data_IF_185524060978
#
_entry.id   IF_185524060978
#
_cell.length_a   1.000
_cell.length_b   1.000
_cell.length_c   1.000
_cell.angle_alpha   90.00
_cell.angle_beta   90.00
_cell.angle_gamma   90.00
#
_symmetry.space_group_name_H-M   'P 1'
#
loop_
_entity.id
_entity.type
_entity.pdbx_description
1 polymer ?
#
# COMPACT_ATOMS: atom_id res chain seq x y z
N UNK A 1 -5.19 -23.53 -2.32
CA UNK A 1 -4.82 -22.10 -2.58
C UNK A 1 -4.12 -21.70 -3.76
N UNK A 2 -4.83 -21.34 -4.72
CA UNK A 2 -3.78 -20.83 -5.41
C UNK A 2 -3.43 -19.10 -5.49
N UNK A 3 -1.95 -18.90 -5.32
CA UNK A 3 -1.50 -17.94 -5.10
C UNK A 3 -1.61 -17.07 -6.55
N UNK A 4 -2.16 -15.66 -6.26
CA UNK A 4 -2.67 -15.02 -7.20
C UNK A 4 -1.14 -14.12 -7.76
N UNK A 5 -0.12 -14.49 -8.81
CA UNK A 5 0.65 -13.54 -9.10
C UNK A 5 -0.07 -12.30 -10.00
N UNK A 6 0.41 -10.76 -8.94
CA UNK A 6 0.27 -10.03 -9.93
C UNK A 6 1.27 -9.53 -10.49
N UNK A 7 1.84 -9.26 -11.42
CA UNK A 7 2.87 -9.18 -12.34
C UNK A 7 2.81 -7.55 -12.66
N UNK A 8 3.98 -6.93 -11.70
CA UNK A 8 4.48 -5.77 -12.28
C UNK A 8 5.86 -5.76 -13.35
N UNK A 9 5.75 -5.20 -13.87
CA UNK A 9 7.49 -5.33 -15.03
C UNK A 9 8.33 -4.05 -14.42
N UNK A 10 9.53 -4.92 -14.03
CA UNK A 10 10.29 -3.70 -13.67
C UNK A 10 11.41 -3.58 -15.06
N UNK A 11 11.64 -2.34 -15.25
CA UNK A 11 12.56 -1.69 -16.94
C UNK A 11 13.74 -0.99 -16.23
N UNK A 12 14.41 -1.82 -16.31
CA UNK A 12 16.26 -1.76 -16.22
C UNK A 12 16.94 -1.54 -17.64
N UNK A 13 18.09 -0.40 -17.36
CA UNK A 13 18.20 -0.01 -18.76
C UNK A 13 19.46 -0.22 -19.53
N UNK A 14 19.51 -1.53 -19.49
CA UNK A 14 20.12 -2.37 -20.43
C UNK A 14 20.23 -3.93 -20.55
N UNK A 15 19.89 -4.52 -22.02
CA UNK A 15 19.02 -5.48 -22.41
C UNK A 15 17.54 -5.98 -20.88
N UNK A 16 16.63 -5.78 -21.39
CA UNK A 16 15.27 -6.19 -20.54
C UNK A 16 15.07 -7.48 -20.62
N UNK A 17 15.09 -8.19 -19.93
CA UNK A 17 14.47 -9.25 -19.05
C UNK A 17 13.45 -8.40 -17.85
N UNK A 18 12.21 -7.80 -18.00
CA UNK A 18 11.41 -7.83 -17.17
C UNK A 18 11.69 -8.65 -16.14
N UNK A 19 12.35 -8.00 -15.09
CA UNK A 19 12.17 -8.75 -13.92
C UNK A 19 10.47 -9.16 -12.95
N UNK A 20 9.87 -10.30 -13.20
CA UNK A 20 8.71 -10.31 -12.60
C UNK A 20 8.71 -10.40 -11.27
N UNK A 21 7.94 -9.00 -10.86
CA UNK A 21 7.89 -8.68 -9.56
C UNK A 21 6.18 -9.88 -8.69
N UNK A 22 6.87 -10.31 -8.03
CA UNK A 22 5.55 -11.54 -7.37
C UNK A 22 5.42 -10.95 -5.86
N UNK A 23 3.50 -10.47 -6.15
CA UNK A 23 2.98 -9.77 -4.41
C UNK A 23 2.54 -10.72 -4.02
N UNK A 24 2.73 -10.97 -2.65
CA UNK A 24 2.46 -12.60 -1.83
C UNK A 24 2.42 -11.89 -0.19
N UNK A 25 2.02 -12.58 0.65
CA UNK A 25 1.74 -12.54 2.05
C UNK A 25 3.28 -12.57 2.29
N UNK A 26 3.78 -11.49 3.39
CA UNK A 26 4.86 -11.65 4.32
C UNK A 26 5.11 -13.04 4.99
N UNK A 27 6.11 -13.73 5.17
CA UNK A 27 6.65 -14.58 5.86
C UNK A 27 7.82 -14.38 7.14
N UNK A 28 8.15 -15.35 8.19
CA UNK A 28 9.07 -15.16 8.79
C UNK A 28 10.32 -14.68 7.96
N UNK A 29 10.85 -14.95 7.48
CA UNK A 29 12.43 -15.03 6.39
C UNK A 29 12.49 -13.59 5.71
N UNK A 30 11.04 -13.08 5.20
CA UNK A 30 11.29 -11.54 4.85
C UNK A 30 11.35 -10.43 5.95
N UNK A 31 11.20 -10.74 7.03
CA UNK A 31 11.93 -9.54 8.03
C UNK A 31 13.07 -8.69 7.47
N UNK A 32 14.11 -9.47 7.51
CA UNK A 32 15.32 -8.58 6.75
C UNK A 32 14.96 -7.31 5.62
N UNK A 33 14.22 -7.78 5.06
CA UNK A 33 13.47 -6.97 3.66
C UNK A 33 13.12 -6.08 4.08
N UNK A 34 12.38 -6.09 5.43
CA UNK A 34 11.51 -5.05 5.89
C UNK A 34 12.64 -4.09 6.32
N UNK A 35 13.55 -4.53 7.64
CA UNK A 35 14.51 -3.50 7.54
C UNK A 35 15.06 -3.14 6.39
N UNK A 36 15.47 -3.58 5.72
CA UNK A 36 16.73 -3.14 4.11
C UNK A 36 15.20 -1.55 3.70
N UNK A 37 14.08 -1.85 3.48
CA UNK A 37 13.28 -0.91 3.17
C UNK A 37 13.17 0.19 4.08
N UNK A 38 12.98 -0.24 5.49
CA UNK A 38 13.19 0.96 6.57
C UNK A 38 14.36 1.67 6.21
N UNK A 39 15.14 1.48 6.16
CA UNK A 39 16.82 1.94 5.75
C UNK A 39 16.59 3.26 4.77
N UNK A 40 15.89 2.44 3.68
CA UNK A 40 15.93 3.26 3.13
C UNK A 40 14.90 4.67 2.77
N UNK A 41 14.33 5.00 3.68
CA UNK A 41 13.55 6.07 4.17
C UNK A 41 13.50 6.56 5.85
N UNK A 42 14.24 5.58 6.40
CA UNK A 42 14.49 6.58 7.87
C UNK A 42 14.69 8.38 8.16
N UNK A 43 15.22 8.31 7.10
CA UNK A 43 16.06 9.82 7.06
C UNK A 43 14.47 10.87 6.87
N UNK A 44 13.22 10.70 6.16
CA UNK A 44 11.78 10.80 6.26
C UNK A 44 10.95 10.59 7.09
N UNK A 45 11.35 9.30 8.15
CA UNK A 45 10.22 8.54 9.29
C UNK A 45 10.97 8.73 10.54
N UNK A 46 12.09 9.43 10.70
CA UNK A 46 13.13 8.59 12.17
C UNK A 46 13.43 7.28 11.55
N UNK A 47 13.88 6.82 13.04
CA UNK A 47 14.89 5.70 12.89
C UNK A 47 13.65 4.19 12.82
N UNK A 48 13.76 3.62 12.61
CA UNK A 48 12.93 2.29 12.46
C UNK A 48 13.77 0.90 12.64
N UNK A 49 14.99 0.95 11.79
CA UNK A 49 15.56 -0.93 11.76
C UNK A 49 16.23 -1.01 13.29
N UNK A 50 16.57 -0.02 13.71
CA UNK A 50 17.28 0.19 15.27
C UNK A 50 15.58 0.11 16.06
N UNK A 51 14.61 -0.08 15.73
CA UNK A 51 13.52 0.62 17.13
C UNK A 51 12.67 -0.74 16.95
N UNK A 52 12.61 -1.00 18.84
CA UNK A 52 12.00 -2.63 18.79
C UNK A 52 10.23 -2.61 18.38
N UNK A 53 9.66 -0.78 18.29
CA UNK A 53 8.02 -1.19 18.37
C UNK A 53 8.08 -0.92 16.51
N UNK A 54 8.85 -0.85 15.74
CA UNK A 54 8.93 -1.84 14.31
C UNK A 54 9.15 -2.75 14.13
N UNK A 55 9.59 -3.20 14.97
CA UNK A 55 9.87 -5.02 14.65
C UNK A 55 8.90 -5.65 15.05
N UNK A 56 8.75 -5.41 16.44
CA UNK A 56 7.14 -6.01 16.58
C UNK A 56 6.11 -5.49 15.82
N UNK A 57 6.00 -4.33 15.00
CA UNK A 57 4.50 -4.74 14.19
C UNK A 57 4.88 -4.81 13.21
N UNK A 58 6.17 -5.17 12.44
CA UNK A 58 6.51 -6.17 11.32
C UNK A 58 6.24 -7.78 11.67
N UNK A 59 6.80 -8.47 12.90
CA UNK A 59 6.33 -9.20 12.91
C UNK A 59 4.60 -9.53 13.71
N UNK A 60 4.14 -8.95 14.11
CA UNK A 60 2.99 -8.69 14.40
C UNK A 60 1.94 -9.07 13.41
N UNK A 61 1.96 -8.27 12.23
CA UNK A 61 1.33 -8.06 11.01
C UNK A 61 1.64 -9.31 10.44
N UNK A 62 3.33 -10.04 10.26
CA UNK A 62 3.39 -11.50 9.57
C UNK A 62 2.95 -12.55 10.09
N UNK A 63 2.77 -12.34 11.46
CA UNK A 63 2.27 -13.34 12.24
C UNK A 63 0.46 -13.15 11.82
N UNK A 64 -0.52 -12.17 11.62
CA UNK A 64 -1.63 -12.25 11.30
C UNK A 64 -1.94 -12.47 10.45
N UNK A 65 -1.23 -12.44 9.19
CA UNK A 65 -1.30 -12.40 7.95
C UNK A 65 -1.67 -11.64 7.16
N UNK A 66 -1.56 -9.94 7.79
CA UNK A 66 -1.52 -9.06 7.09
C UNK A 66 -0.57 -8.20 6.67
N UNK A 67 0.48 -8.69 6.40
CA UNK A 67 1.42 -7.99 5.70
C UNK A 67 1.75 -8.70 4.44
N UNK A 68 2.00 -8.17 3.11
CA UNK A 68 2.42 -8.01 2.03
C UNK A 68 4.28 -7.73 1.88
N UNK A 69 4.32 -8.63 0.76
CA UNK A 69 5.71 -8.28 -0.04
C UNK A 69 5.64 -8.51 -1.34
N UNK A 70 6.54 -7.36 -2.11
CA UNK A 70 6.58 -7.54 -3.03
C UNK A 70 8.28 -7.88 -3.40
N UNK A 71 8.10 -8.87 -4.48
CA UNK A 71 9.38 -9.92 -4.56
C UNK A 71 9.92 -9.81 -6.26
N UNK A 72 10.58 -9.23 -6.76
CA UNK A 72 11.69 -8.78 -7.59
C UNK A 72 12.91 -9.88 -7.85
N UNK A 73 13.38 -10.22 -8.38
CA UNK A 73 14.94 -10.60 -8.58
C UNK A 73 15.35 -11.37 -7.64
N UNK A 74 14.72 -12.30 -6.75
CA UNK A 74 14.71 -12.75 -5.16
C UNK A 74 14.86 -11.99 -4.11
N UNK A 75 14.82 -10.71 -4.14
CA UNK A 75 15.05 -9.48 -2.83
C UNK A 75 13.37 -8.92 -2.82
N UNK A 76 13.05 -8.61 -1.48
CA UNK A 76 11.89 -7.87 -1.56
C UNK A 76 12.25 -6.43 -1.70
N UNK A 77 11.76 -5.77 -2.74
CA UNK A 77 11.51 -4.74 -3.29
C UNK A 77 10.28 -3.67 -3.26
N UNK A 78 9.62 -4.36 -2.31
CA UNK A 78 8.50 -3.60 -2.02
C UNK A 78 8.00 -4.24 -0.18
N UNK A 79 7.34 -3.37 0.88
CA UNK A 79 6.48 -3.90 1.48
C UNK A 79 5.12 -3.52 2.32
N UNK A 80 4.18 -4.04 2.77
CA UNK A 80 2.72 -3.27 2.85
C UNK A 80 2.62 -3.87 4.28
N UNK A 81 2.10 -2.84 5.46
CA UNK A 81 1.54 -3.57 6.66
C UNK A 81 0.04 -2.94 6.58
N UNK A 82 -1.02 -4.16 6.75
CA UNK A 82 -1.91 -3.30 6.43
C UNK A 82 -2.82 -3.82 7.64
N UNK A 83 -4.06 -2.93 7.97
CA UNK A 83 -4.79 -3.94 9.44
C UNK A 83 -6.54 -2.87 9.20
N UNK A 84 -6.97 -2.99 10.80
CA UNK A 84 -8.73 -2.43 10.45
C UNK A 84 -9.33 -3.92 9.88
N UNK A 85 -10.92 -3.61 10.16
CA UNK A 85 -12.04 -3.87 10.03
C UNK A 85 -13.56 -2.72 9.53
N UNK A 86 -14.37 -3.42 8.27
CA UNK A 86 -15.06 -2.35 8.18
C UNK A 86 -15.58 -1.83 9.49
N UNK A 87 -15.73 -0.43 8.95
CA UNK A 87 -15.71 0.19 8.27
C UNK A 87 -14.51 0.65 7.83
N UNK A 88 -13.55 0.89 8.97
CA UNK A 88 -11.96 1.55 8.73
C UNK A 88 -11.45 0.48 8.59
N UNK A 89 -10.64 0.59 7.14
CA UNK A 89 -8.88 -0.38 7.00
C UNK A 89 -7.92 0.53 6.65
N UNK A 90 -6.79 0.20 6.98
CA UNK A 90 -5.59 0.86 7.51
C UNK A 90 -4.74 0.79 6.71
N UNK A 91 -3.75 1.60 5.99
CA UNK A 91 -1.99 1.18 5.62
C UNK A 91 -1.37 1.59 6.54
N UNK A 92 -0.86 0.74 7.35
CA UNK A 92 0.04 1.23 8.69
C UNK A 92 1.08 1.70 8.22
N UNK A 93 1.82 0.84 7.23
CA UNK A 93 3.37 1.21 6.66
C UNK A 93 3.12 0.46 4.68
N UNK A 94 4.08 1.41 4.06
CA UNK A 94 4.14 1.25 2.63
C UNK A 94 5.34 1.46 2.01
N UNK A 95 6.51 0.56 2.02
CA UNK A 95 7.77 1.67 1.18
C UNK A 95 7.70 0.35 -0.05
N UNK A 96 8.22 1.30 -0.84
CA UNK A 96 8.94 0.40 -1.89
C UNK A 96 10.54 1.03 -2.48
N UNK A 97 11.20 0.32 -2.81
CA UNK A 97 12.71 0.38 -2.57
C UNK A 97 12.71 1.61 -3.79
N UNK A 98 14.16 2.55 -3.52
CA UNK A 98 14.29 3.31 -4.67
C UNK A 98 14.31 3.23 -6.18
N UNK A 99 14.97 1.50 -6.42
CA UNK A 99 14.92 1.48 -7.47
C UNK A 99 13.75 0.71 -8.16
N UNK A 100 13.13 0.47 -7.38
CA UNK A 100 11.56 -0.15 -7.90
C UNK A 100 10.50 0.98 -7.94
N UNK A 101 10.77 1.89 -7.60
CA UNK A 101 10.00 2.83 -7.64
C UNK A 101 9.32 3.66 -8.60
N UNK A 102 8.24 3.86 -9.39
CA UNK A 102 7.58 4.12 -10.91
C UNK A 102 7.35 3.04 -12.22
N UNK A 103 7.27 1.79 -11.02
CA UNK A 103 7.28 0.49 -11.92
C UNK A 103 5.80 0.04 -11.64
N UNK A 104 5.30 0.24 -10.97
CA UNK A 104 3.91 -0.38 -10.38
C UNK A 104 4.03 -0.89 -9.21
N UNK A 105 5.12 -1.28 -8.36
CA UNK A 105 5.16 -1.95 -6.86
C UNK A 105 4.30 -1.37 -5.74
N UNK A 106 4.19 -0.50 -5.73
CA UNK A 106 3.40 0.18 -4.94
C UNK A 106 1.77 -0.20 -5.11
N UNK A 107 1.63 0.16 -6.29
CA UNK A 107 0.09 -0.05 -7.27
C UNK A 107 -0.42 -1.82 -6.98
N UNK A 108 0.57 -2.61 -7.36
CA UNK A 108 0.45 -3.89 -7.06
C UNK A 108 -0.20 -4.28 -5.48
N UNK A 109 1.06 -3.51 -4.39
CA UNK A 109 0.97 -4.20 -3.11
C UNK A 109 -0.34 -3.40 -2.83
N UNK A 110 -0.97 -2.73 -3.11
CA UNK A 110 -2.26 -1.75 -2.78
C UNK A 110 -3.49 -2.88 -3.11
N UNK A 111 -3.50 -3.03 -4.40
CA UNK A 111 -4.47 -4.01 -4.89
C UNK A 111 -4.48 -5.03 -4.23
N UNK A 112 -3.58 -5.68 -4.26
CA UNK A 112 -3.19 -6.83 -3.09
C UNK A 112 -3.72 -6.94 -2.01
N UNK A 113 -3.64 -6.00 -1.43
CA UNK A 113 -3.97 -5.94 -0.24
C UNK A 113 -5.79 -5.79 0.04
N UNK A 114 -5.99 -4.86 -1.15
CA UNK A 114 -7.57 -4.99 -1.21
C UNK A 114 -8.32 -6.04 -1.35
N UNK A 115 -7.77 -6.70 -2.55
CA UNK A 115 -8.23 -8.16 -2.91
C UNK A 115 -8.76 -8.87 -1.59
N UNK A 116 -7.70 -9.14 -0.62
CA UNK A 116 -7.33 -9.82 0.15
C UNK A 116 -7.84 -9.74 1.81
N UNK A 117 -8.42 -8.15 1.54
CA UNK A 117 -8.19 -7.79 3.24
C UNK A 117 -9.51 -7.03 3.16
N UNK A 118 -10.26 -6.48 2.32
CA UNK A 118 -10.77 -5.66 1.98
C UNK A 118 -12.17 -5.81 0.98
N UNK A 119 -12.25 -6.73 0.19
CA UNK A 119 -13.00 -7.58 -0.81
C UNK A 119 -13.81 -8.71 0.02
N UNK A 120 -15.39 -8.29 -0.09
CA UNK A 120 -16.27 -9.18 0.69
C UNK A 120 -16.13 -9.17 2.01
N UNK A 121 -15.26 -7.93 2.94
CA UNK A 121 -15.66 -7.93 4.59
C UNK A 121 -16.47 -6.73 4.79
N UNK A 122 -17.05 -5.86 3.77
CA UNK A 122 -17.88 -4.84 4.18
C UNK A 122 -17.60 -3.17 3.78
N UNK A 123 -18.28 -3.15 3.18
CA UNK A 123 -18.41 -1.14 2.79
C UNK A 123 -17.57 -0.61 3.85
N UNK A 124 -16.75 0.81 3.30
CA UNK A 124 -16.23 1.39 4.40
C UNK A 124 -15.29 2.23 3.97
N UNK A 125 -13.97 2.88 4.07
CA UNK A 125 -13.25 3.15 4.02
C UNK A 125 -11.75 2.85 4.47
N UNK A 126 -10.42 3.25 3.06
CA UNK A 126 -9.15 2.98 3.51
C UNK A 126 -8.39 4.10 3.95
N UNK A 127 -7.70 4.40 4.86
CA UNK A 127 -7.11 4.88 5.37
C UNK A 127 -6.04 4.81 5.29
N UNK A 128 -4.97 6.26 5.13
CA UNK A 128 -3.47 6.10 5.45
C UNK A 128 -2.79 7.29 5.47
N UNK A 129 -1.81 7.30 6.71
CA UNK A 129 -1.27 8.73 7.89
C UNK A 129 -0.40 8.99 6.06
N UNK A 130 -0.25 9.82 5.61
CA UNK A 130 0.77 10.30 5.21
C UNK A 130 1.63 11.94 5.37
N UNK A 131 2.59 12.98 4.65
CA UNK A 131 3.07 13.11 5.12
C UNK A 131 2.31 14.97 4.55
N UNK A 132 2.16 15.63 5.49
CA UNK A 132 1.28 17.01 5.08
C UNK A 132 2.16 17.67 4.11
N UNK A 133 1.33 18.48 3.47
CA UNK A 133 1.43 19.61 1.92
C UNK A 133 3.23 20.07 2.59
N UNK A 134 3.61 20.95 3.53
CA UNK A 134 4.41 21.21 4.07
C UNK A 134 5.97 20.75 4.48
N UNK A 135 5.47 19.35 4.45
CA UNK A 135 6.45 18.25 5.05
C UNK A 135 7.42 18.34 3.52
N UNK A 136 8.68 17.96 3.91
CA UNK A 136 10.14 17.76 2.83
C UNK A 136 10.05 16.60 2.21
N UNK A 137 10.01 15.91 2.82
CA UNK A 137 9.14 14.08 2.14
C UNK A 137 8.16 13.91 1.70
N UNK A 138 6.83 15.07 1.39
CA UNK A 138 5.79 14.70 0.91
C UNK A 138 6.38 14.98 -0.40
N UNK A 139 7.25 16.19 -1.19
CA UNK A 139 7.66 16.48 -2.16
C UNK A 139 8.99 14.70 -2.74
N UNK A 140 9.94 14.73 -1.70
CA UNK A 140 11.20 13.49 -1.81
C UNK A 140 10.13 12.27 -2.53
N UNK A 141 9.49 11.91 -1.52
CA UNK A 141 8.58 10.34 -1.21
C UNK A 141 8.05 10.62 -2.34
N UNK A 142 7.60 10.90 -3.06
CA UNK A 142 6.52 11.39 -3.80
C UNK A 142 5.11 10.41 -3.38
N UNK A 143 4.99 10.38 -2.13
CA UNK A 143 3.57 9.49 -1.57
C UNK A 143 2.37 10.18 -1.46
N UNK A 144 2.03 11.60 -1.35
CA UNK A 144 0.45 11.95 -1.96
C UNK A 144 0.35 11.92 -3.25
N UNK A 145 0.88 12.13 -4.59
CA UNK A 145 0.81 11.84 -5.53
C UNK A 145 0.56 10.60 -6.02
N UNK A 146 1.03 9.52 -5.19
CA UNK A 146 1.08 8.07 -5.22
C UNK A 146 -0.37 7.69 -4.48
N UNK A 147 -0.70 8.33 -3.54
CA UNK A 147 -2.08 7.88 -2.98
C UNK A 147 -3.55 8.84 -3.73
N UNK A 148 -3.07 9.77 -3.95
CA UNK A 148 -4.19 10.68 -5.15
C UNK A 148 -4.39 10.02 -6.47
N UNK A 149 -3.22 9.03 -6.99
CA UNK A 149 -3.49 8.58 -8.14
C UNK A 149 -4.06 7.06 -8.23
N UNK A 150 -4.40 6.75 -6.53
CA UNK A 150 -5.12 5.42 -6.03
C UNK A 150 -6.34 6.21 -5.98
N UNK A 151 -6.88 7.20 -5.97
CA UNK A 151 -8.61 7.83 -5.70
C UNK A 151 -8.44 8.06 -4.05
N UNK A 152 -7.38 8.09 -3.36
CA UNK A 152 -7.44 8.73 -2.12
C UNK A 152 -7.44 9.99 -2.12
N UNK A 153 -8.14 10.47 -0.95
CA UNK A 153 -8.39 11.97 -1.22
C UNK A 153 -7.72 12.66 0.43
N UNK A 154 -7.18 14.08 0.39
CA UNK A 154 -6.87 14.39 1.75
C UNK A 154 -8.37 14.62 2.58
N UNK A 155 -7.90 14.28 3.71
CA UNK A 155 -9.30 14.59 5.14
C UNK A 155 -8.69 15.40 6.11
N UNK A 156 -8.65 14.44 7.27
CA UNK A 156 -7.93 15.80 8.45
C UNK A 156 -6.76 15.45 8.66
N UNK A 157 -6.16 16.58 9.52
CA UNK A 157 -4.68 17.07 10.23
C UNK A 157 -4.43 15.21 10.88
N UNK A 158 -3.40 14.85 10.99
CA UNK A 158 -2.93 13.93 11.96
C UNK A 158 -1.83 14.53 12.64
N UNK A 159 -1.47 13.70 13.66
CA UNK A 159 -0.61 14.38 15.01
C UNK A 159 1.14 14.38 14.11
N UNK A 160 1.56 15.17 14.48
CA UNK A 160 2.92 15.09 14.38
C UNK A 160 3.41 13.60 14.58
N UNK A 161 4.33 13.09 13.40
CA UNK A 161 5.64 12.02 13.73
C UNK A 161 6.53 12.56 14.53
N UNK A 162 7.19 11.35 15.23
CA UNK A 162 8.35 11.54 15.96
C UNK A 162 9.66 12.26 15.04
N UNK A 163 9.53 12.31 14.13
CA UNK A 163 10.16 13.30 13.04
C UNK A 163 9.66 15.43 13.74
N UNK A 164 8.80 15.30 13.56
CA UNK A 164 8.29 16.68 13.96
C UNK A 164 7.14 17.35 13.15
N UNK A 165 7.26 16.56 11.58
CA UNK A 165 6.69 16.85 10.17
C UNK A 165 5.19 16.51 10.70
N UNK A 166 4.40 17.56 9.70
CA UNK A 166 2.68 18.32 9.77
C UNK A 166 2.86 16.31 8.88
N UNK A 167 1.40 15.92 8.84
CA UNK A 167 0.97 14.89 8.71
C UNK A 167 -0.53 15.05 8.23
N UNK A 168 -0.92 14.10 7.28
CA UNK A 168 -2.51 14.17 7.25
C UNK A 168 -2.93 12.76 6.62
N UNK A 169 -4.14 12.64 7.16
CA UNK A 169 -4.92 11.65 6.71
C UNK A 169 -5.38 11.28 5.53
N UNK A 170 -4.91 10.41 4.55
CA UNK A 170 -6.03 10.31 3.44
C UNK A 170 -6.71 9.11 3.70
N UNK A 171 -7.78 9.20 2.88
CA UNK A 171 -9.12 8.76 2.57
C UNK A 171 -9.83 8.27 1.55
N UNK A 172 -10.03 7.12 1.08
CA UNK A 172 -10.12 6.44 -0.07
C UNK A 172 -11.97 5.43 0.55
N UNK A 173 -13.15 5.29 -0.42
CA UNK A 173 -14.20 4.80 0.16
C UNK A 173 -14.00 3.57 -0.83
N UNK A 174 -14.11 2.09 -0.09
CA UNK A 174 -14.45 0.95 -0.44
C UNK A 174 -15.72 0.23 -0.24
N UNK A 175 -16.16 0.38 -1.10
CA UNK A 175 -17.72 -0.73 -1.09
C UNK A 175 -17.95 -1.89 -1.76
N UNK A 176 -18.87 -2.61 -1.60
CA UNK A 176 -19.32 -3.82 -2.61
C UNK A 176 -19.31 -2.86 -3.64
N UNK A 177 -19.25 -3.39 -4.94
CA UNK A 177 -19.44 -3.16 -6.01
C UNK A 177 -20.71 -3.49 -6.25
N UNK A 178 -21.75 -3.26 -6.06
CA UNK A 178 -23.09 -2.99 -6.48
C UNK A 178 -22.90 -3.95 -8.08
N UNK A 179 -23.73 -4.13 -8.37
CA UNK A 179 -24.34 -5.15 -9.59
C UNK A 179 -24.35 -3.84 -10.57
N UNK A 180 -23.35 -4.16 -11.86
CA UNK A 180 -23.91 -2.73 -12.66
C UNK A 180 -25.51 -2.57 -12.99
N UNK A 181 -25.94 -1.85 -12.46
CA UNK A 181 -27.77 -1.60 -12.56
C UNK A 181 -28.02 -1.89 -14.31
N UNK A 182 -28.39 -2.84 -14.38
CA UNK A 182 -29.02 -2.88 -15.69
C UNK A 182 -29.51 -1.82 -16.30
N UNK A 183 -29.61 -1.49 -17.59
CA UNK A 183 -30.13 -0.21 -18.09
C UNK A 183 -31.71 -0.68 -18.21
N UNK A 184 -32.56 0.12 -17.20
CA UNK A 184 -33.66 -0.45 -17.10
C UNK A 184 -34.24 0.21 -18.72
N UNK A 185 -35.13 -1.04 -19.15
CA UNK A 185 -35.85 -1.10 -20.06
C UNK A 185 -37.22 -0.13 -19.72
N UNK A 186 -36.94 0.64 -21.14
CA UNK A 186 -37.64 1.93 -20.94
C UNK A 186 -38.81 1.14 -21.86
N UNK A 187 -40.03 1.20 -21.05
CA UNK A 187 -41.11 0.97 -21.29
C UNK A 187 -41.87 1.55 -22.29
N UNK A 188 -42.49 1.30 -23.44
CA UNK A 188 -42.54 2.11 -25.01
C UNK A 188 -44.23 2.21 -24.52
N UNK A 189 -44.82 2.84 -23.66
CA UNK A 189 -46.34 3.62 -23.34
C UNK A 189 -46.82 3.21 -25.25
N UNK A 190 -47.25 2.58 -26.09
CA UNK A 190 -47.99 2.78 -27.21
C UNK A 190 -49.35 3.62 -26.62
N UNK A 191 -49.61 4.76 -27.78
CA UNK A 191 -50.78 4.76 -28.37
C UNK A 191 -50.67 6.23 -29.26
#
# INVERSE_FOLDING_TARGET
>A
VRSGAVSATLRDGACQTAAVVIVRLAGERDFPGFLALAAEVEQWFGPMVAEPGFHEAVRGHTRRGVALVAVGGGEVVGGLLFGGAAPVYRVHWLVVSQQARGQGVGQALMAEAERRFVRGRGAGCVEVVTFGVDHPGAVAGGARVFYERLGFRPAEDAPPGPEGGSRQVFRRAVGERGEAGEPGEAEVAGE
#
